data_IF_662713407122
#
_entry.id   IF_662713407122
#
_cell.length_a   1.000
_cell.length_b   1.000
_cell.length_c   1.000
_cell.angle_alpha   90.00
_cell.angle_beta   90.00
_cell.angle_gamma   90.00
#
_symmetry.space_group_name_H-M   'P 1'
#
loop_
_entity.id
_entity.type
_entity.pdbx_description
1 polymer ?
#
# COMPACT_ATOMS: atom_id res chain seq x y z
N UNK A 1 -23.45 -61.17 -13.07
CA UNK A 1 -22.72 -60.09 -11.89
C UNK A 1 -20.97 -60.18 -11.48
N UNK A 2 -20.49 -61.14 -10.97
CA UNK A 2 -19.38 -61.80 -10.30
C UNK A 2 -18.41 -61.67 -12.16
N UNK A 3 -18.41 -61.91 -12.96
CA UNK A 3 -17.62 -61.98 -14.09
C UNK A 3 -17.28 -60.36 -15.00
N UNK A 4 -18.03 -59.54 -14.39
CA UNK A 4 -17.63 -57.89 -15.04
C UNK A 4 -16.69 -57.29 -14.16
N UNK A 5 -17.02 -57.80 -12.28
CA UNK A 5 -15.80 -57.39 -11.12
C UNK A 5 -14.88 -57.97 -11.31
N UNK A 6 -14.36 -59.36 -12.05
CA UNK A 6 -13.68 -59.92 -12.41
C UNK A 6 -13.17 -59.21 -12.99
N UNK A 7 -13.10 -59.00 -14.23
CA UNK A 7 -12.48 -58.47 -15.57
C UNK A 7 -11.70 -56.85 -14.80
N UNK A 8 -12.72 -55.86 -14.17
CA UNK A 8 -12.43 -54.62 -13.67
C UNK A 8 -11.39 -54.66 -12.83
N UNK A 9 -11.00 -56.06 -11.73
CA UNK A 9 -10.51 -56.24 -10.85
C UNK A 9 -9.00 -56.29 -11.26
N UNK A 10 -8.84 -57.55 -12.49
CA UNK A 10 -7.53 -57.69 -13.31
C UNK A 10 -7.22 -56.44 -14.00
N UNK A 11 -8.46 -55.80 -14.85
CA UNK A 11 -7.50 -54.64 -15.25
C UNK A 11 -6.64 -53.84 -14.17
N UNK A 12 -7.25 -53.14 -12.97
CA UNK A 12 -6.92 -52.40 -12.56
C UNK A 12 -5.16 -52.95 -11.83
N UNK A 13 -4.93 -54.42 -11.61
CA UNK A 13 -4.15 -55.34 -11.70
C UNK A 13 -2.89 -55.42 -12.83
N UNK A 14 -3.39 -54.91 -13.75
CA UNK A 14 -2.13 -55.01 -14.98
C UNK A 14 -1.80 -52.91 -15.38
N UNK A 15 -2.72 -51.97 -15.17
CA UNK A 15 -2.18 -50.87 -14.80
C UNK A 15 -1.40 -50.24 -13.97
N UNK A 16 -1.28 -50.98 -12.60
CA UNK A 16 -0.29 -50.46 -11.63
C UNK A 16 1.08 -51.03 -11.96
N UNK A 17 1.67 -52.17 -12.59
CA UNK A 17 2.92 -52.35 -12.90
C UNK A 17 3.32 -51.51 -14.02
N UNK A 18 2.82 -51.50 -15.04
CA UNK A 18 2.65 -50.51 -16.12
C UNK A 18 3.37 -49.08 -16.07
N UNK A 19 2.17 -48.27 -15.04
CA UNK A 19 2.60 -46.67 -14.47
C UNK A 19 4.04 -46.63 -13.60
N UNK A 20 4.23 -47.42 -12.49
CA UNK A 20 5.50 -47.44 -12.05
C UNK A 20 6.58 -47.95 -12.59
N UNK A 21 6.64 -48.18 -13.79
CA UNK A 21 7.83 -48.65 -14.76
C UNK A 21 8.07 -47.69 -15.61
N UNK A 22 7.08 -46.79 -16.27
CA UNK A 22 6.86 -45.46 -16.53
C UNK A 22 7.83 -44.17 -15.78
N UNK A 23 7.53 -44.30 -14.67
CA UNK A 23 7.78 -43.28 -13.72
C UNK A 23 9.15 -43.34 -13.56
N UNK A 24 9.70 -44.23 -13.32
CA UNK A 24 11.14 -45.24 -12.99
C UNK A 24 11.71 -44.76 -14.11
N UNK A 25 11.43 -44.82 -15.99
CA UNK A 25 11.86 -44.22 -16.27
C UNK A 25 12.28 -43.53 -16.40
N UNK A 26 11.12 -42.40 -16.29
CA UNK A 26 11.27 -41.11 -16.17
C UNK A 26 12.28 -40.34 -15.15
N UNK A 27 12.23 -40.49 -14.31
CA UNK A 27 13.34 -40.39 -13.28
C UNK A 27 14.65 -40.63 -13.74
N UNK A 28 15.05 -41.83 -14.31
CA UNK A 28 15.92 -42.30 -14.78
C UNK A 28 16.63 -41.44 -16.06
N UNK A 29 15.95 -41.03 -16.69
CA UNK A 29 16.13 -39.99 -18.06
C UNK A 29 16.23 -38.51 -17.16
N UNK A 30 15.61 -37.82 -16.02
CA UNK A 30 16.10 -36.74 -15.98
C UNK A 30 16.93 -36.81 -15.16
N UNK A 31 17.20 -37.44 -14.32
CA UNK A 31 18.64 -38.31 -13.75
C UNK A 31 20.07 -38.15 -14.38
N UNK A 32 20.09 -38.48 -15.83
CA UNK A 32 20.89 -38.49 -16.89
C UNK A 32 21.28 -37.37 -17.89
N UNK A 33 20.14 -36.76 -18.24
CA UNK A 33 20.25 -35.06 -18.39
C UNK A 33 20.79 -34.34 -17.25
N UNK A 34 20.18 -34.61 -15.99
CA UNK A 34 21.37 -33.64 -15.48
C UNK A 34 22.20 -33.78 -15.18
N UNK A 35 22.98 -35.09 -14.96
CA UNK A 35 24.41 -35.19 -15.11
C UNK A 35 25.08 -35.35 -16.09
N UNK A 36 24.29 -35.03 -17.46
CA UNK A 36 24.87 -34.78 -18.59
C UNK A 36 25.15 -33.08 -18.79
N UNK A 37 24.42 -32.29 -17.95
CA UNK A 37 23.66 -30.84 -18.55
C UNK A 37 23.10 -30.19 -19.49
N UNK A 38 22.59 -31.43 -20.02
CA UNK A 38 21.10 -30.78 -20.87
C UNK A 38 19.91 -31.58 -20.60
N UNK A 39 19.28 -30.44 -21.35
CA UNK A 39 17.94 -30.65 -21.40
C UNK A 39 16.99 -30.25 -19.95
N UNK A 40 17.71 -29.42 -19.02
CA UNK A 40 17.58 -29.33 -17.46
C UNK A 40 15.86 -28.96 -17.06
N UNK A 41 15.64 -27.99 -18.59
CA UNK A 41 14.40 -27.83 -18.24
C UNK A 41 13.22 -28.94 -18.38
N UNK A 42 13.84 -29.73 -19.25
CA UNK A 42 12.66 -30.87 -19.30
C UNK A 42 12.75 -31.42 -18.13
N UNK A 43 14.24 -31.96 -17.98
CA UNK A 43 14.36 -32.77 -16.94
C UNK A 43 13.64 -32.13 -15.28
N UNK A 44 13.41 -30.78 -15.09
CA UNK A 44 12.82 -30.19 -13.97
C UNK A 44 10.93 -30.41 -14.00
N UNK A 45 10.37 -29.99 -15.85
CA UNK A 45 9.40 -30.32 -16.10
C UNK A 45 8.91 -31.79 -15.62
N UNK A 46 9.33 -32.57 -16.16
CA UNK A 46 9.24 -33.67 -16.11
C UNK A 46 9.02 -34.13 -14.11
N UNK A 47 9.88 -33.96 -13.48
CA UNK A 47 9.62 -34.36 -12.10
C UNK A 47 8.59 -33.21 -11.44
N UNK A 48 8.47 -32.31 -11.68
CA UNK A 48 7.08 -31.36 -11.66
C UNK A 48 5.45 -32.53 -11.71
N UNK A 49 6.29 -32.69 -12.99
CA UNK A 49 4.73 -33.19 -13.52
C UNK A 49 4.49 -34.62 -12.81
N UNK A 50 5.28 -35.20 -12.45
CA UNK A 50 5.50 -36.27 -11.78
C UNK A 50 4.97 -36.06 -10.37
N UNK A 51 5.11 -34.92 -9.43
CA UNK A 51 4.63 -34.99 -8.49
C UNK A 51 3.19 -34.33 -8.57
N UNK A 52 2.79 -34.01 -9.79
CA UNK A 52 1.48 -33.58 -9.03
C UNK A 52 0.56 -34.64 -9.09
N UNK A 53 0.55 -35.82 -9.00
CA UNK A 53 0.16 -37.43 -8.68
C UNK A 53 0.10 -37.59 -7.41
N UNK A 54 -0.51 -37.49 -6.31
CA UNK A 54 -0.96 -37.72 -5.20
C UNK A 54 -0.03 -38.81 -4.73
N UNK A 55 0.22 -39.97 -5.47
CA UNK A 55 0.84 -41.25 -5.00
C UNK A 55 2.31 -40.87 -5.07
N UNK A 56 2.50 -39.73 -5.98
CA UNK A 56 4.34 -39.45 -6.26
C UNK A 56 4.80 -38.52 -4.98
N UNK A 57 3.84 -37.88 -4.38
CA UNK A 57 3.66 -36.73 -3.54
C UNK A 57 5.24 -36.82 -2.55
N UNK A 58 5.49 -37.95 -1.88
CA UNK A 58 5.89 -38.62 -0.66
C UNK A 58 7.01 -39.50 -1.60
N UNK A 59 7.78 -39.31 -2.72
CA UNK A 59 8.67 -39.97 -3.28
C UNK A 59 10.03 -38.96 -3.30
N UNK A 60 11.05 -38.84 -1.67
CA UNK A 60 12.12 -37.96 -2.13
C UNK A 60 12.85 -38.54 -3.13
N UNK A 61 12.91 -39.56 -3.95
CA UNK A 61 13.89 -39.59 -5.07
C UNK A 61 13.36 -38.39 -6.05
N UNK A 62 12.03 -38.55 -6.32
CA UNK A 62 11.81 -37.38 -7.34
C UNK A 62 12.09 -36.12 -6.53
N UNK A 63 11.69 -35.63 -5.85
CA UNK A 63 12.32 -33.86 -5.30
C UNK A 63 13.77 -33.88 -5.36
N UNK A 64 14.58 -34.98 -4.98
CA UNK A 64 15.66 -34.79 -5.17
C UNK A 64 16.59 -34.26 -6.66
N UNK A 65 15.66 -35.45 -7.46
CA UNK A 65 16.28 -35.04 -8.79
C UNK A 65 15.79 -34.11 -9.51
N UNK A 66 14.48 -33.41 -8.90
CA UNK A 66 14.11 -31.79 -9.02
C UNK A 66 14.74 -30.82 -8.41
N UNK A 67 15.70 -31.18 -7.54
CA UNK A 67 16.47 -30.50 -6.58
C UNK A 67 17.65 -30.18 -7.80
N UNK A 68 18.05 -31.54 -8.22
CA UNK A 68 19.15 -31.25 -8.89
C UNK A 68 19.16 -30.49 -10.14
N UNK A 69 17.91 -31.27 -11.04
CA UNK A 69 18.04 -30.25 -12.49
C UNK A 69 17.70 -28.83 -12.21
N UNK A 70 16.88 -28.41 -10.86
CA UNK A 70 17.10 -26.63 -10.75
C UNK A 70 18.45 -25.83 -10.34
N UNK A 71 18.82 -26.79 -9.15
CA UNK A 71 20.29 -26.51 -9.30
C UNK A 71 21.43 -25.80 -10.35
N UNK A 72 21.37 -27.07 -10.86
CA UNK A 72 22.14 -27.05 -12.43
C UNK A 72 22.05 -26.32 -13.00
N UNK A 73 20.24 -25.62 -13.67
CA UNK A 73 20.30 -24.32 -14.01
C UNK A 73 20.89 -22.92 -12.94
N UNK A 74 20.82 -22.84 -12.03
CA UNK A 74 21.18 -22.20 -11.54
C UNK A 74 22.72 -22.17 -11.49
N UNK A 75 23.80 -22.91 -11.40
CA UNK A 75 24.96 -23.23 -11.40
C UNK A 75 25.39 -22.95 -12.75
N UNK A 76 24.67 -23.06 -13.86
CA UNK A 76 25.62 -22.79 -15.42
C UNK A 76 25.08 -21.27 -15.75
N UNK A 77 24.23 -20.48 -15.09
CA UNK A 77 23.61 -18.91 -15.11
C UNK A 77 25.38 -18.33 -14.29
N UNK A 78 25.28 -18.94 -13.15
CA UNK A 78 26.53 -18.27 -12.34
C UNK A 78 27.28 -18.40 -12.57
N UNK A 79 28.15 -19.57 -13.39
CA UNK A 79 29.40 -19.76 -13.81
C UNK A 79 29.49 -19.02 -15.26
N UNK A 80 28.43 -19.17 -15.96
CA UNK A 80 28.55 -17.72 -17.24
C UNK A 80 28.65 -15.95 -16.50
N UNK A 81 28.13 -15.96 -15.98
CA UNK A 81 28.06 -14.91 -14.96
C UNK A 81 30.15 -14.39 -14.30
N UNK A 82 30.30 -15.59 -13.85
CA UNK A 82 31.76 -15.60 -13.30
C UNK A 82 32.68 -15.15 -14.41
N UNK A 83 32.46 -16.43 -15.46
CA UNK A 83 33.07 -16.08 -16.76
C UNK A 83 32.78 -14.74 -17.12
N UNK A 84 32.21 -13.71 -17.04
CA UNK A 84 31.49 -12.65 -17.75
C UNK A 84 31.13 -12.74 -19.45
N UNK A 85 30.37 -13.91 -19.21
CA UNK A 85 29.86 -13.98 -20.44
C UNK A 85 28.61 -13.63 -20.33
N UNK A 86 27.63 -13.48 -21.53
CA UNK A 86 26.28 -12.86 -22.12
C UNK A 86 25.57 -13.88 -20.77
N UNK A 87 24.90 -13.84 -19.94
CA UNK A 87 24.13 -14.58 -19.16
C UNK A 87 22.65 -13.53 -18.57
N UNK A 88 21.62 -14.37 -18.31
CA UNK A 88 20.09 -14.08 -18.19
C UNK A 88 20.39 -13.92 -16.48
N UNK A 89 20.24 -12.64 -16.22
CA UNK A 89 20.29 -12.64 -14.80
C UNK A 89 18.59 -12.97 -14.03
N UNK A 90 17.77 -12.94 -14.98
CA UNK A 90 16.60 -13.28 -14.33
C UNK A 90 16.57 -14.77 -13.99
N UNK A 91 17.22 -15.86 -15.17
CA UNK A 91 17.46 -17.09 -14.74
C UNK A 91 17.95 -17.62 -13.26
N UNK A 92 18.76 -16.69 -13.04
CA UNK A 92 19.53 -16.68 -11.99
C UNK A 92 18.88 -16.81 -10.82
N UNK A 93 18.24 -15.59 -10.56
CA UNK A 93 17.53 -15.22 -9.40
C UNK A 93 15.95 -16.25 -9.44
N UNK A 94 15.23 -16.60 -10.40
CA UNK A 94 14.25 -17.23 -10.59
C UNK A 94 14.60 -18.82 -10.23
N UNK A 95 15.78 -19.64 -10.44
CA UNK A 95 16.72 -20.82 -9.97
C UNK A 95 16.39 -21.07 -8.99
N UNK A 96 17.47 -19.64 -8.35
CA UNK A 96 17.17 -19.76 -6.54
C UNK A 96 16.25 -19.75 -5.95
N UNK A 97 15.04 -18.78 -6.49
CA UNK A 97 13.58 -19.16 -6.25
C UNK A 97 12.97 -20.30 -6.08
N UNK A 98 13.11 -21.44 -7.42
CA UNK A 98 12.79 -22.14 -7.13
C UNK A 98 13.02 -23.34 -6.30
N UNK A 99 14.61 -23.28 -6.22
CA UNK A 99 15.54 -24.26 -5.62
C UNK A 99 15.07 -24.20 -3.63
N UNK A 100 14.38 -22.75 -2.82
CA UNK A 100 13.88 -22.91 -2.36
C UNK A 100 12.69 -23.68 -2.05
N UNK A 101 11.49 -23.21 -2.91
CA UNK A 101 10.32 -24.11 -2.74
C UNK A 101 9.90 -25.69 -3.01
N UNK A 102 11.68 -26.20 -3.68
CA UNK A 102 11.68 -27.58 -4.05
C UNK A 102 12.16 -28.08 -2.87
N UNK A 103 13.09 -27.80 -1.89
CA UNK A 103 14.07 -27.85 -0.49
C UNK A 103 12.90 -28.11 0.74
N UNK A 104 12.15 -26.52 0.91
CA UNK A 104 10.84 -26.47 1.26
C UNK A 104 10.05 -27.87 1.71
N UNK A 105 9.53 -28.17 0.03
CA UNK A 105 8.70 -29.39 -0.32
C UNK A 105 8.96 -30.54 0.06
N UNK A 106 10.63 -30.58 -0.09
CA UNK A 106 11.13 -32.51 0.44
C UNK A 106 11.19 -31.99 2.10
N UNK A 107 10.90 -31.33 2.73
CA UNK A 107 11.44 -31.27 3.92
C UNK A 107 9.90 -31.40 4.94
N UNK A 108 8.97 -30.80 4.12
CA UNK A 108 7.70 -31.26 4.47
C UNK A 108 7.84 -32.71 4.25
N UNK A 109 7.95 -33.44 3.37
CA UNK A 109 7.91 -34.66 2.83
C UNK A 109 8.33 -35.86 3.49
N UNK A 110 10.06 -35.12 4.27
CA UNK A 110 10.64 -36.06 5.53
C UNK A 110 10.08 -35.66 6.83
N UNK A 111 9.75 -34.82 6.87
CA UNK A 111 8.67 -34.31 8.47
C UNK A 111 7.23 -35.31 8.39
N UNK A 112 6.37 -35.00 7.63
CA UNK A 112 5.33 -36.28 7.30
C UNK A 112 5.43 -37.79 7.46
N UNK A 113 6.76 -38.08 6.79
CA UNK A 113 6.56 -39.64 6.70
C UNK A 113 7.31 -40.31 7.78
N UNK A 114 8.54 -39.33 8.50
CA UNK A 114 9.43 -39.79 9.11
C UNK A 114 8.94 -39.33 10.89
N UNK A 115 7.62 -38.97 11.30
CA UNK A 115 7.10 -38.78 12.41
C UNK A 115 8.00 -37.63 13.58
N UNK A 116 7.97 -36.54 12.68
CA UNK A 116 8.74 -35.33 14.06
C UNK A 116 9.87 -35.27 14.59
N UNK A 117 10.55 -36.06 14.71
CA UNK A 117 12.14 -35.50 15.47
C UNK A 117 12.94 -34.49 14.25
N UNK A 118 13.28 -33.62 14.13
CA UNK A 118 13.83 -32.42 13.55
C UNK A 118 15.00 -32.99 13.75
N UNK A 119 16.17 -34.07 14.81
CA UNK A 119 17.04 -34.57 14.33
C UNK A 119 17.42 -35.50 14.07
N UNK A 120 16.30 -36.48 13.53
CA UNK A 120 16.47 -37.23 12.51
C UNK A 120 16.11 -37.25 11.05
N UNK A 121 16.19 -35.84 10.51
CA UNK A 121 15.91 -35.74 9.12
C UNK A 121 17.13 -35.40 8.72
N UNK A 122 17.22 -36.10 7.59
CA UNK A 122 18.18 -37.22 6.64
C UNK A 122 19.23 -35.74 6.07
N UNK A 123 18.13 -34.74 5.66
CA UNK A 123 18.47 -33.78 4.18
C UNK A 123 18.59 -32.66 5.25
N UNK A 124 17.55 -32.27 6.19
CA UNK A 124 17.11 -30.89 6.57
C UNK A 124 18.27 -29.69 7.00
N UNK A 125 19.44 -30.75 7.51
CA UNK A 125 20.73 -29.83 8.07
C UNK A 125 20.91 -29.11 7.12
N UNK A 126 21.77 -30.26 5.88
CA UNK A 126 22.53 -29.71 4.83
C UNK A 126 22.03 -28.94 3.74
N UNK A 127 20.48 -29.16 3.76
CA UNK A 127 19.42 -28.31 2.69
C UNK A 127 19.29 -26.90 3.22
N UNK A 128 19.39 -27.18 4.62
CA UNK A 128 19.19 -25.28 5.30
C UNK A 128 20.77 -24.58 5.45
N UNK A 129 21.75 -24.93 5.31
CA UNK A 129 23.09 -24.43 5.07
C UNK A 129 23.27 -24.09 3.78
N UNK A 130 22.68 -24.57 2.70
CA UNK A 130 22.79 -24.58 1.52
C UNK A 130 21.69 -23.32 0.93
N UNK A 131 20.59 -23.53 1.46
CA UNK A 131 19.89 -21.98 1.30
C UNK A 131 20.01 -20.76 1.79
N UNK A 132 20.59 -20.93 3.20
CA UNK A 132 21.09 -20.24 3.61
C UNK A 132 21.97 -18.94 3.18
N UNK A 133 22.80 -20.06 2.32
CA UNK A 133 24.21 -19.25 1.29
C UNK A 133 23.36 -18.63 0.38
N UNK A 134 21.99 -18.79 -0.47
CA UNK A 134 21.58 -18.38 -1.45
C UNK A 134 20.38 -17.36 -1.08
N UNK A 135 19.66 -17.55 0.47
CA UNK A 135 18.63 -16.53 0.87
C UNK A 135 19.47 -15.34 0.83
N UNK A 136 20.22 -14.42 0.50
CA UNK A 136 20.31 -13.50 -0.18
C UNK A 136 19.95 -12.79 -1.63
N UNK A 137 20.01 -13.82 -2.59
CA UNK A 137 19.56 -13.96 -3.95
C UNK A 137 18.02 -13.86 -4.20
N UNK A 138 17.21 -14.30 -3.01
CA UNK A 138 15.69 -13.60 -2.73
C UNK A 138 15.72 -12.73 -3.17
N UNK A 139 16.26 -11.98 -1.64
CA UNK A 139 16.43 -10.23 -1.39
C UNK A 139 16.83 -9.44 -3.09
N UNK A 140 18.13 -9.65 -3.23
CA UNK A 140 18.69 -9.29 -4.15
C UNK A 140 17.95 -9.28 -5.80
N UNK A 141 17.64 -10.42 -6.18
CA UNK A 141 16.24 -11.07 -7.04
C UNK A 141 14.94 -9.76 -7.18
N UNK A 142 14.38 -10.25 -6.16
CA UNK A 142 13.27 -8.89 -6.01
C UNK A 142 13.50 -7.97 -6.08
N UNK A 143 14.82 -6.86 -5.53
CA UNK A 143 15.13 -5.66 -6.01
C UNK A 143 15.80 -5.68 -7.62
N UNK A 144 16.31 -6.87 -8.32
CA UNK A 144 16.47 -6.39 -9.95
C UNK A 144 14.72 -6.41 -10.40
N UNK A 145 14.07 -7.33 -10.18
CA UNK A 145 12.79 -7.32 -10.82
C UNK A 145 11.65 -6.00 -10.60
N UNK A 146 12.32 -5.61 -9.41
CA UNK A 146 11.23 -4.07 -9.13
C UNK A 146 12.36 -2.87 -9.89
N UNK A 147 13.41 -2.94 -10.14
CA UNK A 147 14.10 -2.31 -11.28
C UNK A 147 13.45 -2.48 -12.82
N UNK A 148 13.23 -3.71 -13.16
CA UNK A 148 12.64 -3.88 -14.36
C UNK A 148 11.20 -3.70 -14.27
N UNK A 149 10.39 -3.14 -13.21
CA UNK A 149 9.01 -3.07 -13.17
C UNK A 149 7.96 -4.84 -13.19
N UNK A 150 9.04 -5.61 -12.97
CA UNK A 150 8.19 -7.41 -12.86
C UNK A 150 7.57 -7.32 -11.73
N UNK A 151 6.43 -6.68 -11.08
CA UNK A 151 6.37 -6.73 -9.51
C UNK A 151 6.08 -7.81 -9.42
N UNK A 152 5.73 -8.84 -10.43
CA UNK A 152 4.68 -10.41 -9.99
C UNK A 152 5.77 -10.97 -9.40
N UNK A 153 7.34 -10.70 -10.37
CA UNK A 153 8.34 -11.91 -9.75
C UNK A 153 9.32 -11.08 -8.32
N UNK A 154 8.79 -10.10 -8.43
CA UNK A 154 9.88 -9.21 -7.27
C UNK A 154 8.94 -9.49 -6.04
N UNK A 155 7.31 -9.33 -5.84
CA UNK A 155 6.73 -10.06 -4.96
C UNK A 155 7.17 -11.39 -4.16
N UNK A 156 7.19 -12.52 -5.69
CA UNK A 156 7.40 -13.88 -5.06
C UNK A 156 8.71 -13.95 -4.33
N UNK A 157 10.02 -12.74 -4.86
CA UNK A 157 11.16 -13.17 -4.42
C UNK A 157 10.84 -12.93 -3.17
N UNK A 158 10.78 -11.98 -2.72
CA UNK A 158 10.45 -11.01 -1.49
C UNK A 158 9.79 -11.97 -0.20
N UNK A 159 8.31 -12.09 -1.12
CA UNK A 159 7.76 -13.00 -0.14
C UNK A 159 8.45 -14.88 0.50
N UNK A 160 8.88 -14.67 -0.30
CA UNK A 160 9.88 -15.85 -0.04
C UNK A 160 11.43 -16.01 1.13
N UNK A 161 12.08 -14.49 0.85
CA UNK A 161 12.50 -14.28 1.28
C UNK A 161 12.21 -14.70 3.07
N UNK A 162 10.80 -13.63 3.17
CA UNK A 162 10.22 -13.16 4.28
C UNK A 162 9.82 -14.63 4.88
N UNK A 163 9.03 -15.48 4.59
CA UNK A 163 8.37 -16.98 4.81
C UNK A 163 9.63 -17.49 4.91
N UNK A 164 10.63 -17.66 4.49
CA UNK A 164 12.33 -18.55 5.20
C UNK A 164 12.25 -18.42 6.99
N UNK A 165 11.66 -17.06 7.48
CA UNK A 165 11.30 -17.16 8.85
C UNK A 165 10.51 -18.02 9.83
N UNK A 166 9.36 -17.90 8.99
CA UNK A 166 8.33 -19.26 8.97
C UNK A 166 8.55 -20.42 9.03
N UNK A 167 9.39 -21.02 7.96
CA UNK A 167 9.59 -22.53 7.71
C UNK A 167 10.95 -23.54 8.51
N UNK A 168 9.72 -24.31 8.44
CA UNK A 168 10.44 -25.33 9.37
C UNK A 168 12.16 -25.58 9.36
N UNK A 169 12.85 -25.58 8.44
CA UNK A 169 13.64 -26.26 8.30
C UNK A 169 14.55 -25.04 8.19
N UNK A 170 14.49 -23.75 8.27
CA UNK A 170 15.32 -22.89 9.03
C UNK A 170 15.07 -22.49 10.24
N UNK A 171 14.26 -22.79 11.28
CA UNK A 171 14.44 -23.09 12.56
C UNK A 171 15.80 -22.90 12.91
N UNK A 172 16.53 -23.11 12.83
CA UNK A 172 17.97 -23.16 13.57
C UNK A 172 18.45 -21.79 13.00
N UNK A 173 18.17 -20.89 12.68
CA UNK A 173 18.55 -19.39 12.19
C UNK A 173 17.83 -18.35 12.54
N UNK A 174 16.45 -18.56 13.23
CA UNK A 174 16.10 -17.79 14.07
C UNK A 174 15.92 -16.44 13.13
N UNK A 175 15.40 -16.40 11.76
CA UNK A 175 15.57 -15.10 11.21
C UNK A 175 14.24 -14.41 11.19
N UNK A 176 13.31 -14.32 12.12
CA UNK A 176 12.79 -13.47 12.46
C UNK A 176 13.43 -12.38 13.87
N UNK A 177 14.12 -12.97 14.46
CA UNK A 177 15.04 -12.14 15.44
C UNK A 177 16.67 -11.42 14.82
N UNK A 178 17.10 -12.04 13.70
CA UNK A 178 18.13 -11.79 13.37
C UNK A 178 18.57 -11.68 12.16
N UNK A 179 17.34 -11.29 11.32
CA UNK A 179 17.54 -10.74 9.85
C UNK A 179 16.88 -9.04 9.85
N UNK A 180 17.67 -8.07 10.16
CA UNK A 180 17.45 -7.05 10.06
C UNK A 180 16.40 -6.54 8.08
N UNK A 181 16.57 -7.29 7.71
CA UNK A 181 15.95 -7.05 6.39
C UNK A 181 14.83 -7.14 6.08
N UNK A 182 14.14 -8.10 6.75
CA UNK A 182 12.84 -9.32 7.09
C UNK A 182 11.23 -7.68 6.83
N UNK A 183 11.73 -6.32 7.73
CA UNK A 183 10.88 -5.40 7.29
C UNK A 183 10.88 -4.66 6.28
N UNK A 184 12.00 -4.55 5.07
CA UNK A 184 12.23 -3.87 4.09
C UNK A 184 11.77 -5.05 2.82
N UNK A 185 11.99 -6.13 3.35
CA UNK A 185 11.41 -7.25 2.08
C UNK A 185 10.23 -6.85 1.94
N UNK A 186 9.63 -7.14 3.69
CA UNK A 186 8.07 -6.60 3.52
C UNK A 186 7.16 -5.53 3.07
N UNK A 187 8.38 -4.28 3.40
CA UNK A 187 7.71 -3.31 2.60
C UNK A 187 7.48 -3.64 1.17
N UNK A 188 8.95 -4.24 0.56
CA UNK A 188 8.66 -4.14 -1.16
C UNK A 188 7.69 -5.42 -1.82
N UNK A 189 6.94 -6.78 -0.98
CA UNK A 189 6.21 -6.68 -1.07
C UNK A 189 4.73 -6.21 -0.90
N UNK A 190 4.40 -5.24 0.05
CA UNK A 190 3.50 -4.46 0.17
C UNK A 190 3.30 -3.00 -1.11
N UNK A 191 4.42 -2.50 -1.51
CA UNK A 191 4.92 -2.00 -2.65
C UNK A 191 4.47 -2.44 -4.39
N UNK A 192 5.15 -3.97 -4.84
CA UNK A 192 4.68 -4.81 -5.42
C UNK A 192 3.24 -5.17 -5.38
N UNK A 193 2.49 -5.41 -4.49
CA UNK A 193 1.27 -6.08 -4.13
C UNK A 193 0.20 -4.42 -5.03
N UNK A 194 0.50 -3.31 -4.56
CA UNK A 194 0.29 -2.08 -4.60
C UNK A 194 -0.02 -1.74 -5.95
N UNK A 195 0.96 -1.67 -6.54
CA UNK A 195 1.90 -1.80 -8.08
C UNK A 195 0.67 -2.53 -9.18
N UNK A 196 0.52 -3.83 -8.52
CA UNK A 196 -0.32 -4.91 -9.15
C UNK A 196 -1.76 -4.68 -9.33
N UNK A 197 -2.25 -3.91 -8.17
CA UNK A 197 -3.52 -3.35 -7.83
C UNK A 197 -3.99 -4.53 -7.23
N UNK A 198 -3.34 -5.16 -6.28
CA UNK A 198 -3.66 -6.65 -5.49
C UNK A 198 -4.12 -6.33 -4.40
N UNK A 199 -5.24 -6.17 -3.79
CA UNK A 199 -5.31 -5.96 -2.34
C UNK A 199 -4.80 -7.23 -1.36
N UNK A 200 -5.00 -8.08 -1.37
CA UNK A 200 -4.38 -9.21 -1.24
C UNK A 200 -3.06 -9.58 -1.07
N UNK A 201 -2.24 -9.04 -1.73
CA UNK A 201 -0.84 -8.84 -2.10
C UNK A 201 -0.09 -7.75 -1.24
N UNK A 202 -1.03 -6.53 -1.41
CA UNK A 202 -0.63 -5.07 -0.90
C UNK A 202 -0.42 -5.86 1.16
N UNK A 203 -1.69 -6.29 1.41
CA UNK A 203 -2.01 -6.59 2.89
C UNK A 203 -0.91 -7.68 3.78
N UNK A 204 -0.90 -8.33 2.85
CA UNK A 204 0.04 -9.77 3.16
C UNK A 204 0.84 -9.58 4.18
N UNK A 205 1.73 -8.65 4.12
CA UNK A 205 2.97 -8.03 4.89
C UNK A 205 2.73 -7.44 5.68
N UNK A 206 1.46 -6.40 5.24
CA UNK A 206 1.37 -5.03 5.97
C UNK A 206 2.40 -4.73 7.53
N UNK A 207 1.79 -5.66 8.37
CA UNK A 207 2.25 -5.62 9.60
C UNK A 207 3.51 -5.89 9.91
N UNK A 208 4.39 -6.71 9.23
CA UNK A 208 5.90 -7.25 8.71
C UNK A 208 6.43 -5.73 8.33
N UNK A 209 6.30 -5.29 7.82
CA UNK A 209 6.42 -4.29 6.76
C UNK A 209 6.71 -2.77 7.73
N UNK A 210 5.65 -2.50 8.68
CA UNK A 210 5.61 -1.52 9.91
C UNK A 210 7.07 -1.45 10.73
N UNK A 211 8.25 -2.90 10.68
CA UNK A 211 9.24 -2.91 11.21
C UNK A 211 10.43 -1.67 10.35
N UNK A 212 10.14 -1.58 9.15
CA UNK A 212 11.05 -0.76 8.06
C UNK A 212 10.75 0.77 8.48
N UNK A 213 10.92 1.10 9.99
CA UNK A 213 10.73 2.82 9.92
C UNK A 213 10.81 3.86 8.96
N UNK A 214 12.21 3.31 8.13
CA UNK A 214 12.80 4.24 7.32
C UNK A 214 11.38 4.45 6.18
N UNK A 215 10.54 3.71 5.53
CA UNK A 215 9.40 3.37 4.77
C UNK A 215 8.16 3.36 5.29
N UNK A 216 8.18 3.65 6.84
CA UNK A 216 6.97 3.29 7.36
C UNK A 216 5.79 4.22 6.85
N UNK A 217 6.06 5.40 6.64
CA UNK A 217 5.27 6.65 6.05
C UNK A 217 4.39 6.03 4.75
N UNK A 218 5.17 5.59 3.99
CA UNK A 218 5.15 4.96 2.56
C UNK A 218 3.80 3.59 2.58
N UNK A 219 4.34 2.84 3.72
CA UNK A 219 3.22 1.38 4.04
C UNK A 219 2.00 2.01 4.40
N UNK A 220 1.98 2.85 5.55
CA UNK A 220 0.42 3.77 6.02
C UNK A 220 -0.13 4.12 4.45
N UNK A 221 0.59 4.55 3.44
CA UNK A 221 0.00 5.69 2.59
C UNK A 221 -0.53 4.39 1.65
N UNK A 222 0.64 2.77 1.49
CA UNK A 222 -0.39 1.99 0.66
C UNK A 222 -1.35 1.32 1.25
N UNK A 223 -1.56 1.16 2.10
CA UNK A 223 -2.36 0.48 3.16
C UNK A 223 -3.64 1.34 2.94
N UNK A 224 -3.68 2.40 2.87
CA UNK A 224 -4.75 3.42 3.48
C UNK A 224 -5.03 3.27 1.78
N UNK A 225 -4.58 3.70 0.87
CA UNK A 225 -4.75 3.36 -0.40
C UNK A 225 -5.82 2.30 -1.17
N UNK A 226 -5.50 1.24 -0.59
CA UNK A 226 -5.72 -0.45 -0.79
C UNK A 226 -7.05 -0.48 -0.27
N UNK A 227 -7.37 0.24 0.78
CA UNK A 227 -8.53 0.02 1.82
C UNK A 227 -9.45 1.01 1.06
N UNK A 228 -9.24 2.66 0.65
CA UNK A 228 -10.14 3.39 -0.25
C UNK A 228 -10.35 2.54 -1.42
N UNK A 229 -9.50 1.57 -1.84
CA UNK A 229 -9.77 1.03 -3.52
C UNK A 229 -10.87 0.08 -3.19
N UNK A 230 -10.94 -0.76 -1.97
CA UNK A 230 -11.62 -1.70 -1.53
C UNK A 230 -13.16 -1.20 -0.81
N UNK A 231 -13.03 -0.23 -0.72
CA UNK A 231 -14.28 0.73 -0.30
C UNK A 231 -14.68 0.73 1.18
N UNK A 232 -13.47 0.29 1.63
CA UNK A 232 -13.73 -0.16 3.38
C UNK A 232 -13.21 1.23 4.36
N UNK A 233 -14.46 1.75 4.32
CA UNK A 233 -13.72 3.57 4.88
C UNK A 233 -13.63 2.97 6.35
N UNK A 234 -14.02 1.86 7.09
CA UNK A 234 -13.62 2.11 8.73
C UNK A 234 -11.67 1.47 8.48
N UNK A 235 -11.34 0.32 7.67
CA UNK A 235 -10.02 -0.01 7.85
C UNK A 235 -9.11 1.53 7.50
N UNK A 236 -9.75 1.85 6.31
CA UNK A 236 -9.11 3.49 5.83
C UNK A 236 -8.68 4.44 6.58
N UNK A 237 -9.86 4.57 7.25
CA UNK A 237 -9.59 5.52 8.98
C UNK A 237 -8.48 5.35 10.12
N UNK A 238 -8.98 3.50 9.99
CA UNK A 238 -8.04 3.17 11.22
C UNK A 238 -6.26 3.55 10.68
N UNK A 239 -6.20 2.92 9.54
CA UNK A 239 -4.68 3.44 9.15
C UNK A 239 -4.34 5.12 9.22
N UNK A 240 -5.07 5.72 8.42
CA UNK A 240 -4.72 7.08 8.40
C UNK A 240 -4.27 7.79 9.73
N UNK A 241 -5.70 7.59 11.00
CA UNK A 241 -4.95 7.57 12.29
C UNK A 241 -3.76 7.08 12.69
N UNK A 242 -3.65 5.86 12.47
CA UNK A 242 -1.70 5.23 12.88
C UNK A 242 -1.00 6.13 12.24
N UNK A 243 -1.29 6.44 10.65
CA UNK A 243 -0.22 6.87 10.34
C UNK A 243 -0.35 9.09 10.72
N UNK A 244 -0.82 9.20 11.06
CA UNK A 244 -1.37 10.85 11.47
C UNK A 244 -0.57 11.18 12.92
N UNK A 245 -0.93 9.87 13.52
CA UNK A 245 -0.75 9.90 14.98
C UNK A 245 1.21 9.40 14.85
N UNK A 246 1.82 9.11 13.58
CA UNK A 246 3.23 8.75 14.22
C UNK A 246 3.85 10.06 12.94
N UNK A 247 3.25 10.62 11.85
CA UNK A 247 3.73 11.64 11.18
C UNK A 247 2.52 12.73 11.10
N UNK A 248 2.27 13.47 11.89
CA UNK A 248 1.60 14.68 12.34
C UNK A 248 1.78 15.94 11.45
N UNK A 249 2.81 15.90 11.16
CA UNK A 249 3.16 16.81 9.67
C UNK A 249 2.80 16.10 8.60
N UNK A 250 2.33 15.03 8.14
CA UNK A 250 1.91 14.74 6.93
C UNK A 250 0.58 15.19 6.60
N UNK A 251 0.97 16.16 5.17
CA UNK A 251 -0.22 16.61 4.72
C UNK A 251 -1.37 15.42 3.67
N UNK A 252 -0.94 14.49 3.84
CA UNK A 252 -1.24 13.04 3.18
C UNK A 252 -2.54 12.31 4.50
N UNK A 253 -1.89 12.13 5.47
CA UNK A 253 -2.68 11.70 6.61
C UNK A 253 -3.70 12.64 7.01
N UNK A 254 -3.25 13.98 7.33
CA UNK A 254 -4.01 15.04 7.98
C UNK A 254 -5.41 15.61 7.07
N UNK A 255 -4.71 15.38 5.43
CA UNK A 255 -6.17 16.01 4.73
C UNK A 255 -7.14 15.13 4.44
N UNK A 256 -6.93 14.08 4.58
CA UNK A 256 -7.87 12.82 4.69
C UNK A 256 -8.87 12.46 5.95
N UNK A 257 -8.40 12.60 6.49
CA UNK A 257 -8.83 12.70 8.04
C UNK A 257 -9.86 13.78 8.07
N UNK A 258 -9.36 15.12 7.85
CA UNK A 258 -10.02 16.53 7.69
C UNK A 258 -11.41 16.13 7.36
N UNK A 259 -11.22 15.55 5.69
CA UNK A 259 -12.29 15.78 4.96
C UNK A 259 -13.04 14.97 5.73
N UNK A 260 -12.54 13.62 6.33
CA UNK A 260 -13.60 12.76 7.00
C UNK A 260 -14.32 13.01 7.79
N UNK A 261 -13.82 13.61 8.85
CA UNK A 261 -14.56 14.37 9.57
C UNK A 261 -14.97 15.50 9.85
N UNK A 262 -14.77 16.36 8.86
CA UNK A 262 -15.51 17.73 8.66
C UNK A 262 -16.57 17.32 7.59
N UNK A 263 -16.70 15.99 6.86
CA UNK A 263 -18.10 15.87 5.64
C UNK A 263 -18.65 15.24 6.80
N UNK A 264 -18.58 14.73 8.01
CA UNK A 264 -19.29 13.89 9.07
C UNK A 264 -19.58 14.98 10.17
N UNK A 265 -19.42 16.45 10.27
CA UNK A 265 -19.61 17.21 11.14
C UNK A 265 -18.89 16.96 12.14
N UNK A 266 -18.28 16.05 12.49
CA UNK A 266 -17.56 16.04 13.94
C UNK A 266 -16.38 17.17 14.21
N UNK A 267 -16.72 18.06 14.53
CA UNK A 267 -16.13 19.57 13.91
C UNK A 267 -14.84 19.27 15.03
N UNK A 268 -15.41 18.79 16.66
CA UNK A 268 -14.39 18.99 17.56
C UNK A 268 -13.21 18.06 17.91
N UNK A 269 -13.58 16.75 16.77
CA UNK A 269 -12.67 16.29 16.50
C UNK A 269 -11.67 16.54 15.17
N UNK A 270 -12.60 17.22 13.86
CA UNK A 270 -11.79 18.07 13.38
C UNK A 270 -10.61 18.78 13.87
N UNK A 271 -10.76 19.94 14.67
CA UNK A 271 -10.06 21.03 15.41
C UNK A 271 -8.64 20.41 16.34
N UNK A 272 -9.09 19.45 17.16
CA UNK A 272 -8.07 18.49 17.61
C UNK A 272 -7.53 17.99 16.77
N UNK A 273 -7.84 17.64 15.62
CA UNK A 273 -6.36 17.19 14.51
C UNK A 273 -5.91 18.52 14.26
N UNK A 274 -6.48 19.66 13.52
CA UNK A 274 -5.78 20.57 13.32
C UNK A 274 -4.59 21.12 14.47
N UNK A 275 -5.18 21.17 15.38
CA UNK A 275 -4.28 21.24 16.38
C UNK A 275 -2.78 20.50 16.57
N UNK A 276 -3.43 19.60 16.78
CA UNK A 276 -1.94 18.42 16.64
C UNK A 276 -0.96 18.55 15.12
N UNK A 277 -1.75 18.83 14.39
CA UNK A 277 -0.95 19.47 13.05
C UNK A 277 0.06 20.57 13.23
N UNK A 278 -1.09 21.59 13.96
CA UNK A 278 -0.39 23.06 14.36
C UNK A 278 0.78 22.97 15.12
N UNK A 279 0.86 21.89 16.38
CA UNK A 279 1.74 21.67 17.09
C UNK A 279 2.99 21.13 16.35
N UNK A 280 3.16 19.45 15.36
CA UNK A 280 4.26 20.08 14.84
C UNK A 280 4.36 20.63 14.04
N UNK A 281 3.91 21.29 13.28
CA UNK A 281 4.24 22.28 12.29
C UNK A 281 3.76 23.69 13.01
N UNK A 282 3.75 24.67 13.40
CA UNK A 282 3.14 25.86 13.90
C UNK A 282 3.52 27.00 12.25
N UNK A 283 4.34 26.34 11.29
CA UNK A 283 4.39 27.03 10.19
C UNK A 283 3.09 26.32 8.72
N UNK A 284 2.32 25.49 9.21
CA UNK A 284 1.18 25.16 8.15
C UNK A 284 0.32 25.40 7.93
N UNK A 285 0.23 26.07 6.97
CA UNK A 285 -0.88 27.24 6.27
C UNK A 285 -2.01 26.13 6.14
N UNK A 286 -1.75 25.18 6.02
CA UNK A 286 -3.06 23.70 5.37
C UNK A 286 -4.00 23.62 6.73
N UNK A 287 -3.11 23.68 7.89
CA UNK A 287 -3.83 23.21 8.76
C UNK A 287 -3.93 24.15 9.47
N UNK A 288 -3.90 25.30 9.53
CA UNK A 288 -4.59 26.56 10.22
C UNK A 288 -5.62 27.10 9.04
N UNK A 289 -5.56 26.94 7.98
CA UNK A 289 -6.40 27.09 7.04
C UNK A 289 -7.92 26.20 7.47
N UNK A 290 -7.64 24.80 7.47
CA UNK A 290 -8.46 23.88 7.53
C UNK A 290 -9.23 24.28 9.28
N UNK A 291 -8.70 24.89 10.25
CA UNK A 291 -8.89 25.20 11.48
C UNK A 291 -9.74 26.68 11.29
N UNK A 292 -9.87 27.19 10.88
CA UNK A 292 -10.85 28.36 9.90
C UNK A 292 -11.75 28.02 9.35
N UNK A 293 -11.53 26.75 8.70
CA UNK A 293 -13.58 26.20 8.57
C UNK A 293 -13.99 25.92 9.01
N UNK A 294 -13.72 24.73 9.93
CA UNK A 294 -14.17 24.30 10.96
C UNK A 294 -15.03 25.74 12.22
N UNK A 295 -13.85 26.51 12.17
CA UNK A 295 -14.43 27.76 13.30
C UNK A 295 -15.07 28.09 12.48
N UNK A 296 -15.38 28.65 11.26
CA UNK A 296 -16.81 29.58 10.72
C UNK A 296 -17.72 28.84 10.01
N UNK A 297 -17.58 27.16 10.57
CA UNK A 297 -18.94 25.87 10.35
C UNK A 297 -19.38 25.99 11.79
N UNK A 298 -18.84 26.44 13.30
CA UNK A 298 -19.01 26.08 14.27
C UNK A 298 -19.63 27.88 14.66
N UNK A 299 -19.46 28.63 14.13
CA UNK A 299 -20.01 30.08 14.19
C UNK A 299 -18.91 30.51 15.21
N UNK A 300 -17.76 29.96 15.37
CA UNK A 300 -17.01 30.70 16.20
C UNK A 300 -15.86 31.83 15.67
N UNK A 301 -16.88 33.21 15.13
CA UNK A 301 -16.30 34.18 14.40
C UNK A 301 -14.64 34.63 14.50
N UNK A 302 -14.84 35.13 16.14
CA UNK A 302 -14.15 35.95 16.89
C UNK A 302 -12.17 34.77 16.25
N UNK A 303 -12.42 33.62 16.58
CA UNK A 303 -11.84 32.87 16.68
C UNK A 303 -10.99 32.54 15.07
N UNK A 304 -12.51 32.13 14.11
CA UNK A 304 -11.82 32.15 12.90
C UNK A 304 -11.17 32.93 12.35
N UNK A 305 -11.42 34.87 12.52
CA UNK A 305 -10.79 35.90 11.87
C UNK A 305 -9.23 35.49 12.37
N UNK A 306 -9.05 35.49 13.89
CA UNK A 306 -7.79 35.67 13.91
C UNK A 306 -7.38 34.66 13.32
N UNK A 307 -7.39 33.38 13.31
CA UNK A 307 -7.01 32.23 12.26
C UNK A 307 -6.52 32.59 11.06
N UNK A 308 -7.00 33.27 10.40
CA UNK A 308 -7.60 33.82 9.03
C UNK A 308 -6.32 34.99 8.78
N UNK A 309 -6.36 35.95 9.37
CA UNK A 309 -5.29 36.77 10.19
C UNK A 309 -3.68 36.29 10.16
N UNK A 310 -3.69 35.01 11.03
CA UNK A 310 -2.38 34.45 10.70
C UNK A 310 -1.99 33.77 9.64
N UNK A 311 -3.00 33.45 8.87
CA UNK A 311 -2.57 32.56 7.64
C UNK A 311 -2.23 33.88 6.53
N UNK A 312 -2.88 35.07 6.07
CA UNK A 312 -2.92 35.91 5.31
C UNK A 312 -1.31 36.74 6.17
N UNK A 313 -0.86 37.19 7.00
CA UNK A 313 0.28 37.70 7.41
C UNK A 313 1.42 36.33 6.99
N UNK A 314 1.39 34.97 6.59
CA UNK A 314 2.38 33.76 6.31
C UNK A 314 2.44 34.09 4.72
N UNK A 315 1.12 33.68 4.01
CA UNK A 315 0.70 34.09 2.75
C UNK A 315 -0.32 34.74 2.54
N UNK A 316 -0.19 35.80 1.85
CA UNK A 316 -1.06 36.77 1.46
C UNK A 316 -1.80 36.35 -0.21
N UNK A 317 -0.77 35.19 -0.30
CA UNK A 317 -1.39 34.96 -2.09
C UNK A 317 -2.87 33.46 -2.23
N UNK A 318 -3.01 32.94 -0.68
CA UNK A 318 -3.96 32.07 -0.29
C UNK A 318 -5.02 32.55 -0.45
N UNK A 319 -5.89 32.15 -1.31
CA UNK A 319 -7.02 32.83 -1.96
C UNK A 319 -8.16 32.55 -0.89
N UNK A 320 -8.61 31.19 -0.32
CA UNK A 320 -9.74 30.86 0.38
C UNK A 320 -9.35 31.47 1.84
N UNK A 321 -8.23 31.31 2.43
CA UNK A 321 -8.69 32.31 3.59
C UNK A 321 -9.35 33.65 3.96
N UNK A 322 -9.16 34.38 2.67
CA UNK A 322 -9.94 36.39 3.09
C UNK A 322 -11.28 35.33 2.82
N UNK A 323 -12.00 34.16 1.48
CA UNK A 323 -12.97 33.55 1.30
C UNK A 323 -13.67 33.38 3.08
N UNK A 324 -13.18 32.31 3.80
CA UNK A 324 -13.38 32.35 4.87
C UNK A 324 -13.85 34.13 6.25
N UNK A 325 -12.47 34.29 5.72
CA UNK A 325 -12.95 36.19 7.12
C UNK A 325 -13.63 36.95 6.62
N UNK A 326 -14.05 37.03 5.02
CA UNK A 326 -14.97 37.72 4.62
C UNK A 326 -16.19 36.93 4.89
N UNK A 327 -16.72 35.90 4.54
CA UNK A 327 -17.76 35.04 5.28
C UNK A 327 -18.06 35.21 6.86
N UNK A 328 -17.50 35.58 7.77
CA UNK A 328 -16.99 36.02 9.53
C UNK A 328 -18.32 36.93 9.34
N UNK A 329 -18.07 38.02 8.50
CA UNK A 329 -18.94 39.11 8.33
C UNK A 329 -20.14 39.18 7.66
N UNK A 330 -19.95 38.85 6.74
CA UNK A 330 -21.17 38.27 5.60
C UNK A 330 -22.39 37.26 6.90
N UNK A 331 -21.93 36.48 7.24
CA UNK A 331 -22.87 35.66 8.17
C UNK A 331 -23.27 35.88 9.00
N UNK A 332 -22.63 36.98 10.20
CA UNK A 332 -23.10 37.55 11.35
C UNK A 332 -24.10 38.90 10.88
N UNK A 333 -24.01 39.88 9.84
CA UNK A 333 -24.19 40.67 8.85
C UNK A 333 -26.04 39.96 8.49
N UNK A 334 -25.86 38.65 8.23
CA UNK A 334 -26.65 38.08 7.29
C UNK A 334 -28.04 37.60 8.52
N UNK A 335 -27.07 37.34 9.88
CA UNK A 335 -28.29 36.66 10.85
C UNK A 335 -28.66 38.01 11.60
N UNK A 336 -27.96 38.96 11.53
CA UNK A 336 -29.00 40.74 12.25
C UNK A 336 -30.20 40.54 11.02
N UNK A 337 -29.71 40.46 9.62
CA UNK A 337 -30.95 40.73 9.04
C UNK A 337 -31.98 39.91 8.96
N UNK A 338 -31.71 38.68 9.07
CA UNK A 338 -33.17 37.50 9.94
C UNK A 338 -33.63 37.69 10.93
N UNK A 339 -32.70 37.95 12.09
CA UNK A 339 -32.92 38.39 13.18
C UNK A 339 -33.80 39.01 14.04
N UNK A 340 -33.34 40.82 13.80
CA UNK A 340 -33.54 41.83 14.10
C UNK A 340 -34.57 42.26 13.31
N UNK A 341 -35.38 43.35 14.19
CA UNK A 341 -36.59 44.39 13.28
C UNK A 341 -35.78 45.35 13.03
N UNK A 342 -36.69 45.88 11.69
CA UNK A 342 -36.14 47.14 11.03
C UNK A 342 -35.74 47.85 12.09
N UNK A 343 -34.24 49.02 11.92
CA UNK A 343 -34.17 50.40 13.23
C UNK A 343 -33.06 50.83 12.57
N UNK A 344 -32.83 51.93 13.48
CA UNK A 344 -31.84 52.34 12.74
C UNK A 344 -30.44 51.72 13.12
N UNK A 345 -30.75 51.03 14.12
CA UNK A 345 -29.66 50.70 15.18
C UNK A 345 -29.00 48.93 14.06
N UNK A 346 -30.20 48.42 14.08
CA UNK A 346 -30.11 47.36 12.70
C UNK A 346 -29.18 47.98 11.85
N UNK A 347 -29.61 48.69 11.19
CA UNK A 347 -28.61 49.53 9.83
C UNK A 347 -27.71 49.82 9.81
N UNK A 348 -27.23 50.56 11.19
CA UNK A 348 -25.79 50.93 11.20
C UNK A 348 -24.86 49.40 11.69
N UNK A 349 -25.52 48.03 12.14
CA UNK A 349 -24.74 47.12 12.49
C UNK A 349 -24.39 46.47 11.03
N UNK A 350 -25.19 45.93 10.16
CA UNK A 350 -25.26 46.10 9.09
C UNK A 350 -24.39 46.38 8.16
N UNK A 351 -24.47 47.94 8.37
CA UNK A 351 -23.20 48.63 7.06
C UNK A 351 -21.95 48.36 8.00
N UNK A 352 -21.82 48.22 9.44
CA UNK A 352 -20.49 48.15 9.63
C UNK A 352 -19.94 46.73 9.44
N UNK A 353 -20.59 45.47 9.63
CA UNK A 353 -20.24 44.27 9.29
C UNK A 353 -19.73 43.67 7.87
N UNK A 354 -20.74 45.03 6.73
CA UNK A 354 -20.36 44.90 5.17
C UNK A 354 -19.23 45.69 4.91
N UNK A 355 -18.71 46.49 6.00
CA UNK A 355 -17.43 47.29 6.10
C UNK A 355 -16.52 46.25 6.45
N UNK A 356 -16.60 45.62 7.39
CA UNK A 356 -15.82 44.62 7.35
C UNK A 356 -15.36 43.34 6.40
N UNK A 357 -16.20 42.64 5.81
CA UNK A 357 -16.35 42.06 4.78
C UNK A 357 -16.13 42.29 4.06
N UNK A 358 -15.99 43.93 3.29
CA UNK A 358 -15.66 43.88 1.67
C UNK A 358 -13.95 43.89 1.65
N UNK A 359 -12.73 44.59 2.25
CA UNK A 359 -11.83 44.06 1.82
C UNK A 359 -11.22 42.66 1.77
N UNK A 360 -11.88 41.66 2.68
CA UNK A 360 -11.66 40.37 2.23
C UNK A 360 -12.41 39.56 1.05
N UNK A 361 -13.55 40.12 1.09
CA UNK A 361 -14.36 39.48 -0.10
C UNK A 361 -13.75 40.28 -1.56
N UNK A 362 -13.06 41.37 -1.64
CA UNK A 362 -12.64 41.89 -2.70
C UNK A 362 -10.99 41.07 -3.21
N UNK A 363 -10.33 41.20 -2.11
CA UNK A 363 -8.95 40.43 -2.16
C UNK A 363 -9.56 38.77 -2.36
N UNK A 364 -10.20 37.82 -1.92
CA UNK A 364 -10.77 36.75 -2.38
C UNK A 364 -10.91 36.94 -4.18
N UNK A 365 -11.78 37.84 -4.52
CA UNK A 365 -12.29 38.02 -6.13
C UNK A 365 -10.97 38.20 -6.60
N UNK A 366 -9.73 38.90 -6.51
CA UNK A 366 -8.52 39.40 -7.63
C UNK A 366 -7.86 38.44 -7.55
N UNK A 367 -7.78 37.32 -6.13
CA UNK A 367 -6.81 36.13 -6.84
C UNK A 367 -7.47 34.74 -7.05
N UNK A 368 -9.06 34.67 -6.94
CA UNK A 368 -9.73 34.25 -7.66
C UNK A 368 -11.10 33.73 -8.42
N UNK A 369 -10.73 35.31 -9.34
CA UNK A 369 -11.65 35.47 -10.35
C UNK A 369 -12.23 34.64 -10.64
N UNK A 370 -12.12 33.24 -11.11
CA UNK A 370 -12.88 32.10 -11.84
C UNK A 370 -14.13 31.59 -10.92
N UNK A 371 -13.74 32.03 -9.33
CA UNK A 371 -14.63 31.29 -8.35
C UNK A 371 -15.85 32.48 -8.02
N UNK A 372 -16.86 32.36 -9.43
CA UNK A 372 -17.82 33.55 -8.65
C UNK A 372 -19.04 33.16 -7.87
N UNK A 373 -19.21 31.60 -8.02
CA UNK A 373 -20.37 31.21 -7.12
C UNK A 373 -20.07 31.29 -5.56
N UNK A 374 -18.78 31.49 -5.20
CA UNK A 374 -18.42 32.06 -3.95
C UNK A 374 -17.98 33.66 -3.44
N UNK A 375 -17.87 34.39 -4.20
CA UNK A 375 -17.66 35.93 -4.18
C UNK A 375 -18.98 36.65 -4.65
N UNK A 376 -19.31 35.98 -5.70
CA UNK A 376 -21.09 36.40 -6.72
C UNK A 376 -21.82 37.57 -5.91
N UNK A 377 -22.60 36.12 -4.91
CA UNK A 377 -23.94 36.74 -3.97
C UNK A 377 -22.84 37.43 -3.16
N UNK A 378 -22.39 37.04 -2.18
CA UNK A 378 -21.64 38.06 -1.09
C UNK A 378 -21.11 39.63 -1.56
N UNK A 379 -20.46 39.66 -2.64
CA UNK A 379 -20.21 41.04 -3.34
C UNK A 379 -21.68 41.97 -3.19
N UNK A 380 -22.07 41.37 -4.04
CA UNK A 380 -23.33 41.95 -4.59
C UNK A 380 -24.01 42.74 -3.44
N UNK A 381 -23.90 41.78 -2.39
CA UNK A 381 -24.99 41.79 -0.97
C UNK A 381 -24.49 43.26 -0.42
N UNK A 382 -22.83 42.82 -0.53
CA UNK A 382 -21.94 44.12 0.44
C UNK A 382 -22.11 45.55 -0.34
N UNK A 383 -22.29 45.46 -1.67
CA UNK A 383 -22.13 46.57 -2.40
C UNK A 383 -23.49 47.70 -2.77
N UNK A 384 -24.56 46.82 -2.63
CA UNK A 384 -26.01 47.30 -2.25
C UNK A 384 -26.29 48.06 -1.15
N UNK A 385 -25.80 46.91 0.18
CA UNK A 385 -25.96 47.81 0.96
C UNK A 385 -24.76 48.79 1.67
N UNK A 386 -23.57 49.01 0.96
CA UNK A 386 -23.22 49.87 1.40
C UNK A 386 -23.22 51.19 0.36
N UNK A 387 -23.97 51.15 -0.65
CA UNK A 387 -24.63 51.86 -1.84
C UNK A 387 -23.04 52.44 -2.75
N UNK A 388 -22.50 51.16 -2.91
CA UNK A 388 -21.37 51.00 -3.89
C UNK A 388 -22.13 50.79 -5.52
N UNK A 389 -22.72 52.09 -5.81
CA UNK A 389 -23.83 51.96 -7.43
C UNK A 389 -22.56 51.30 -8.20
N UNK A 390 -21.57 51.91 -8.35
CA UNK A 390 -20.84 51.73 -9.50
C UNK A 390 -20.55 50.23 -9.44
N UNK A 391 -19.84 49.27 -8.61
CA UNK A 391 -19.41 48.31 -8.19
C UNK A 391 -20.25 47.76 -8.03
N UNK A 392 -21.64 47.83 -7.81
CA UNK A 392 -23.06 47.05 -7.55
C UNK A 392 -23.51 46.51 -9.58
N UNK A 393 -23.54 47.98 -10.09
CA UNK A 393 -23.70 47.51 -11.34
C UNK A 393 -22.60 46.77 -12.24
N UNK A 394 -21.32 46.98 -12.21
CA UNK A 394 -20.33 45.86 -12.60
C UNK A 394 -21.06 44.07 -12.02
N UNK A 395 -20.94 44.01 -11.05
CA UNK A 395 -21.44 42.72 -10.68
C UNK A 395 -22.83 42.29 -10.85
N UNK A 396 -23.67 43.04 -10.63
CA UNK A 396 -25.09 42.55 -10.94
C UNK A 396 -25.19 42.05 -12.56
N UNK A 397 -24.55 43.07 -13.61
CA UNK A 397 -23.93 42.05 -15.45
C UNK A 397 -22.88 41.33 -15.48
N UNK A 398 -22.54 41.26 -13.95
CA UNK A 398 -21.32 39.54 -14.51
C UNK A 398 -22.17 38.66 -13.92
N UNK A 399 -23.46 38.72 -12.73
CA UNK A 399 -24.22 37.85 -11.97
C UNK A 399 -25.52 37.33 -12.97
N UNK A 400 -25.78 38.29 -14.16
CA UNK A 400 -26.50 37.65 -15.10
C UNK A 400 -25.96 36.81 -16.09
N UNK A 401 -24.99 36.94 -16.80
CA UNK A 401 -23.82 36.63 -17.61
C UNK A 401 -23.79 34.61 -17.05
#
# INVERSE_FOLDING_TARGET
MFRKILFMVLALSICLPTMCNAQKKEISKAKDNVKAGKSLEEAEASMRKLLTDSANKDNEKIWLVLFDAVRKQYETVNEQMYLKQKADTSKLFLAAYRMFGVLEGLDSVEWNLKGVQPAKMKYRKRHAEYLNQLKGNLYNGGLFFVGKNDYKNAYSLFAAYIDCAKQPIFAAYDYQNNDKRIGTAAFYTVYCGYKQNDAERTLAYADVAQQDTIRLIMTYQYMAETYRQKADTTKFVEVLESGFARYPQSKYFFSHLFDHYYKQSKYDVAIALCDDAIEADTSSIVALFAKSTVLLAQQKYNDCVSICDKVIEKDKNFADVYLNAGLVYFNQATYIERTMRHSREKTQKLKALFKKALPYMQEYRKLAPNEKSKWGIPLYTIYLNLNMGREFEEIDKLMKK
#
